data_IF_571727210171
#
_entry.id   IF_571727210171
#
_cell.length_a   1.000
_cell.length_b   1.000
_cell.length_c   1.000
_cell.angle_alpha   90.00
_cell.angle_beta   90.00
_cell.angle_gamma   90.00
#
_symmetry.space_group_name_H-M   'P 1'
#
loop_
_entity.id
_entity.type
_entity.pdbx_description
1 polymer ?
#
# COMPACT_ATOMS: atom_id res chain seq x y z
N UNK A 1 12.37 9.74 -27.41
CA UNK A 1 11.64 11.30 -27.23
C UNK A 1 11.05 12.38 -27.89
N UNK A 2 12.72 12.63 -29.13
CA UNK A 2 12.41 13.97 -29.74
C UNK A 2 11.08 13.66 -31.01
N UNK A 3 11.41 12.28 -31.86
CA UNK A 3 10.29 11.45 -32.77
C UNK A 3 9.32 11.59 -32.33
N UNK A 4 8.68 10.90 -30.91
CA UNK A 4 6.89 10.95 -31.02
C UNK A 4 6.23 11.98 -30.00
N UNK A 5 5.82 12.45 -31.05
CA UNK A 5 4.55 13.89 -30.82
C UNK A 5 4.22 13.81 -29.55
N UNK A 6 3.69 12.40 -28.82
CA UNK A 6 3.42 12.19 -27.30
C UNK A 6 4.02 12.46 -26.32
N UNK A 7 5.36 11.84 -26.76
CA UNK A 7 6.65 11.72 -25.64
C UNK A 7 7.20 13.25 -25.67
N UNK A 8 7.29 13.62 -26.75
CA UNK A 8 7.93 14.98 -26.62
C UNK A 8 6.97 16.68 -25.49
N UNK A 9 5.91 15.75 -25.73
CA UNK A 9 4.79 16.67 -24.76
C UNK A 9 4.96 16.08 -23.49
N UNK A 10 5.29 15.47 -22.87
CA UNK A 10 5.59 14.74 -21.34
C UNK A 10 6.34 15.29 -20.64
N UNK A 11 6.03 15.79 -19.57
CA UNK A 11 7.00 16.33 -18.14
C UNK A 11 6.74 15.88 -17.06
N UNK A 12 7.62 16.10 -15.56
CA UNK A 12 6.96 15.22 -14.55
C UNK A 12 6.10 15.07 -14.01
N UNK A 13 4.84 16.29 -14.49
CA UNK A 13 3.63 16.31 -14.00
C UNK A 13 2.74 15.72 -14.24
N UNK A 14 2.61 15.51 -16.21
CA UNK A 14 1.70 14.80 -16.65
C UNK A 14 1.88 13.00 -17.02
N UNK A 15 3.33 12.86 -16.14
CA UNK A 15 3.64 11.54 -16.02
C UNK A 15 2.90 11.26 -14.58
N UNK A 16 3.14 11.95 -13.86
CA UNK A 16 2.81 11.05 -12.30
C UNK A 16 1.63 10.66 -12.13
N UNK A 17 0.32 10.58 -12.62
CA UNK A 17 -1.00 9.93 -12.41
C UNK A 17 -0.56 8.81 -13.22
N UNK A 18 -0.32 8.72 -14.57
CA UNK A 18 0.19 7.32 -15.41
C UNK A 18 1.17 6.13 -14.38
N UNK A 19 2.23 6.84 -13.71
CA UNK A 19 3.20 6.45 -13.09
C UNK A 19 2.37 5.45 -11.95
N UNK A 20 1.34 6.48 -11.10
CA UNK A 20 0.39 5.77 -10.09
C UNK A 20 -0.33 4.60 -10.70
N UNK A 21 -1.40 4.39 -12.13
CA UNK A 21 -1.50 3.18 -12.26
C UNK A 21 -0.87 2.50 -12.75
N UNK A 22 0.30 2.62 -13.42
CA UNK A 22 1.27 1.28 -13.24
C UNK A 22 1.72 0.74 -12.18
N UNK A 23 1.55 1.50 -11.08
CA UNK A 23 2.00 0.75 -9.75
C UNK A 23 0.84 0.18 -9.00
N UNK A 24 -0.54 0.39 -9.92
CA UNK A 24 -1.55 -0.25 -8.65
C UNK A 24 -1.72 -1.16 -9.85
N UNK A 25 -1.82 -1.28 -11.33
CA UNK A 25 -1.89 -2.67 -12.02
C UNK A 25 -0.38 -3.34 -11.72
N UNK A 26 0.51 -3.12 -11.09
CA UNK A 26 1.30 -4.25 -10.86
C UNK A 26 1.06 -4.82 -9.48
N UNK A 27 0.58 -3.75 -8.20
CA UNK A 27 -0.12 -4.26 -7.06
C UNK A 27 -1.38 -5.99 -7.04
N UNK A 28 -1.92 -5.17 -8.43
CA UNK A 28 -3.09 -5.69 -9.16
C UNK A 28 -2.53 -7.30 -9.29
N UNK A 29 -1.35 -7.34 -10.14
CA UNK A 29 -1.01 -8.64 -10.83
C UNK A 29 0.10 -9.38 -9.70
N UNK A 30 0.29 -8.71 -9.17
CA UNK A 30 1.00 -9.10 -7.60
C UNK A 30 0.29 -10.12 -6.47
N UNK A 31 -0.84 -9.68 -6.79
CA UNK A 31 -1.87 -10.07 -5.37
C UNK A 31 -2.67 -11.22 -6.06
N UNK A 32 -2.87 -11.32 -7.63
CA UNK A 32 -3.03 -12.34 -8.36
C UNK A 32 -1.84 -13.27 -8.62
N UNK A 33 -1.03 -13.18 -8.48
CA UNK A 33 -0.01 -14.06 -8.09
C UNK A 33 0.29 -14.30 -9.97
N UNK A 34 0.03 -13.60 -10.89
CA UNK A 34 -0.12 -13.56 -12.14
C UNK A 34 1.52 -12.83 -12.86
N UNK A 35 2.40 -13.74 -13.01
CA UNK A 35 3.86 -13.72 -13.28
C UNK A 35 4.05 -13.35 -14.56
N UNK A 36 2.96 -13.33 -15.69
CA UNK A 36 3.13 -12.60 -17.03
C UNK A 36 2.65 -11.36 -16.73
N UNK A 37 1.86 -10.76 -16.04
CA UNK A 37 1.49 -9.47 -15.63
C UNK A 37 2.34 -8.89 -15.35
N UNK A 38 2.72 -9.41 -14.19
CA UNK A 38 3.71 -8.91 -13.07
C UNK A 38 5.37 -8.44 -14.23
N UNK A 39 5.62 -8.97 -14.65
CA UNK A 39 6.91 -9.21 -16.28
C UNK A 39 6.19 -7.64 -16.63
N UNK A 40 5.04 -7.63 -17.54
CA UNK A 40 4.52 -6.56 -18.35
C UNK A 40 4.82 -5.20 -17.24
N UNK A 41 3.77 -5.17 -16.26
CA UNK A 41 3.77 -4.17 -15.30
C UNK A 41 4.98 -3.42 -14.71
N UNK A 42 6.11 -4.45 -14.57
CA UNK A 42 7.50 -4.13 -14.69
C UNK A 42 8.17 -3.58 -15.61
N UNK A 43 7.43 -3.76 -16.86
CA UNK A 43 7.95 -3.05 -17.87
C UNK A 43 7.67 -1.80 -17.83
N UNK A 44 6.59 -1.66 -17.76
CA UNK A 44 5.52 -0.24 -17.93
C UNK A 44 6.19 0.94 -16.79
N UNK A 45 6.01 0.26 -15.16
CA UNK A 45 7.09 0.80 -14.39
C UNK A 45 8.71 1.44 -14.60
N UNK A 46 8.87 0.32 -15.39
CA UNK A 46 10.50 0.61 -16.09
C UNK A 46 10.94 1.85 -16.95
N UNK A 47 9.69 1.84 -18.22
CA UNK A 47 9.41 2.79 -19.07
C UNK A 47 9.16 4.21 -18.28
N UNK A 48 8.35 4.30 -17.28
CA UNK A 48 8.26 5.54 -16.17
C UNK A 48 9.72 6.11 -15.91
N UNK A 49 10.56 5.34 -15.41
CA UNK A 49 11.67 5.50 -14.66
C UNK A 49 12.67 6.42 -15.41
N UNK A 50 12.83 5.51 -16.58
CA UNK A 50 13.64 6.16 -18.10
C UNK A 50 13.17 7.14 -18.75
N UNK A 51 11.82 7.15 -18.51
CA UNK A 51 11.17 8.69 -19.08
C UNK A 51 11.61 9.60 -17.69
N UNK A 52 11.12 9.70 -16.57
CA UNK A 52 11.45 10.32 -15.56
C UNK A 52 13.21 10.80 -15.78
N UNK A 53 14.35 10.21 -16.02
CA UNK A 53 15.76 9.91 -15.96
C UNK A 53 16.02 10.80 -17.23
N UNK A 54 15.36 10.56 -18.57
CA UNK A 54 15.67 11.62 -19.83
C UNK A 54 14.87 12.50 -19.71
N UNK A 55 13.98 13.20 -19.06
CA UNK A 55 13.71 14.44 -18.77
C UNK A 55 14.86 15.52 -17.82
N UNK A 56 15.19 14.76 -16.54
CA UNK A 56 15.75 15.18 -15.68
C UNK A 56 17.03 15.41 -16.26
N UNK A 57 17.52 14.66 -17.46
CA UNK A 57 18.81 14.70 -18.42
C UNK A 57 18.93 15.66 -19.22
N UNK A 58 17.82 16.37 -19.81
CA UNK A 58 17.46 17.29 -20.74
C UNK A 58 17.07 18.66 -19.70
N UNK A 59 16.77 18.76 -18.61
CA UNK A 59 16.58 19.68 -17.70
C UNK A 59 18.39 20.16 -17.00
N UNK A 60 19.24 19.08 -17.35
CA UNK A 60 20.88 19.11 -17.01
C UNK A 60 20.55 19.03 -15.41
N UNK A 61 20.21 18.32 -14.76
CA UNK A 61 19.45 17.71 -13.48
C UNK A 61 20.30 16.70 -13.02
N UNK A 62 19.87 15.44 -13.49
CA UNK A 62 20.55 14.08 -13.49
C UNK A 62 20.08 13.52 -14.71
N UNK A 63 20.95 12.31 -14.38
CA UNK A 63 20.52 10.74 -15.77
C UNK A 63 20.00 9.64 -15.11
N UNK A 64 20.01 8.69 -15.78
CA UNK A 64 20.00 7.46 -15.07
C UNK A 64 20.89 6.90 -14.35
N UNK A 65 22.52 6.97 -14.73
CA UNK A 65 23.29 6.47 -14.27
C UNK A 65 23.31 7.31 -12.52
N UNK A 66 23.08 8.54 -12.35
CA UNK A 66 23.33 9.12 -11.59
C UNK A 66 21.91 8.75 -10.48
N UNK A 67 20.85 8.03 -11.56
CA UNK A 67 19.39 7.71 -10.21
C UNK A 67 20.49 6.31 -9.71
N UNK A 68 20.77 5.09 -10.60
CA UNK A 68 21.44 3.88 -10.34
C UNK A 68 22.53 4.15 -9.16
N UNK A 69 23.45 5.09 -9.46
CA UNK A 69 24.72 5.29 -8.78
C UNK A 69 24.14 5.63 -7.08
N UNK A 70 23.07 6.74 -7.32
CA UNK A 70 22.51 7.42 -5.48
C UNK A 70 21.85 5.97 -5.15
N UNK A 71 21.32 5.31 -6.02
CA UNK A 71 20.66 3.85 -5.06
C UNK A 71 21.38 2.60 -4.66
N UNK A 72 23.10 2.68 -5.50
CA UNK A 72 23.97 1.68 -4.90
C UNK A 72 24.62 2.12 -3.88
N UNK A 73 24.88 3.71 -4.16
CA UNK A 73 25.63 4.27 -2.48
C UNK A 73 24.52 4.05 -1.14
N UNK A 74 23.09 4.45 -1.50
CA UNK A 74 22.48 4.19 -0.61
C UNK A 74 22.25 2.87 -0.18
N UNK A 75 22.40 1.42 -1.08
CA UNK A 75 22.36 0.04 -0.86
C UNK A 75 23.48 -0.13 0.19
N UNK A 76 24.74 0.36 -0.33
CA UNK A 76 25.42 -0.69 0.23
C UNK A 76 25.83 0.12 2.12
N UNK A 77 25.44 1.93 1.59
CA UNK A 77 26.15 2.42 3.09
C UNK A 77 24.76 1.52 4.47
N UNK A 78 23.07 1.28 3.47
CA UNK A 78 22.03 0.87 4.37
C UNK A 78 22.55 -0.91 5.00
N UNK A 79 23.63 -1.37 4.41
CA UNK A 79 23.69 -2.51 4.03
C UNK A 79 25.29 -3.02 4.78
N UNK A 80 25.71 -2.47 6.02
CA UNK A 80 26.70 -2.41 6.60
C UNK A 80 27.15 -3.75 7.10
N UNK A 81 26.76 -4.92 6.98
CA UNK A 81 26.40 -6.39 7.71
C UNK A 81 26.73 -7.03 6.18
N UNK A 82 26.61 -6.39 4.91
CA UNK A 82 26.88 -6.84 4.01
C UNK A 82 28.47 -7.01 3.36
N UNK A 83 28.27 -5.15 3.34
CA UNK A 83 29.90 -4.24 2.82
C UNK A 83 30.55 -3.98 3.68
N UNK A 84 30.34 -3.99 5.01
CA UNK A 84 31.65 -3.83 5.93
C UNK A 84 31.35 -4.89 6.94
N UNK A 85 31.71 -4.58 8.50
CA UNK A 85 32.13 -5.43 9.27
C UNK A 85 30.85 -5.43 10.46
N UNK A 86 29.62 -5.18 10.10
CA UNK A 86 28.49 -5.24 10.96
C UNK A 86 28.14 -6.68 11.17
N UNK A 87 28.54 -7.17 12.35
CA UNK A 87 27.54 -8.49 12.18
C UNK A 87 26.04 -8.27 12.89
N UNK A 88 25.21 -8.82 12.21
CA UNK A 88 23.91 -9.30 12.38
C UNK A 88 23.32 -10.52 12.71
N UNK A 89 22.43 -10.72 13.95
CA UNK A 89 21.71 -12.08 14.14
C UNK A 89 20.88 -12.41 13.53
N UNK A 90 19.95 -11.59 12.68
CA UNK A 90 18.53 -11.80 12.50
C UNK A 90 18.00 -10.80 11.24
N UNK A 91 17.00 -10.82 10.55
CA UNK A 91 16.04 -9.70 10.03
C UNK A 91 15.74 -8.75 10.51
N UNK A 92 15.30 -8.88 12.06
CA UNK A 92 14.56 -7.80 12.48
C UNK A 92 16.25 -6.62 13.28
N UNK A 93 16.85 -7.45 13.54
CA UNK A 93 18.07 -6.76 13.90
C UNK A 93 18.82 -5.84 12.74
N UNK A 94 18.82 -5.92 11.29
CA UNK A 94 18.77 -5.99 10.01
C UNK A 94 17.87 -4.48 9.92
N UNK A 95 16.55 -4.30 10.20
CA UNK A 95 15.66 -3.69 10.02
C UNK A 95 15.88 -2.61 10.82
N UNK A 96 16.23 -2.59 12.85
CA UNK A 96 16.64 -1.66 13.28
C UNK A 96 17.77 -1.05 13.18
N UNK A 97 18.57 -1.70 12.42
CA UNK A 97 19.95 -1.10 11.47
C UNK A 97 19.63 0.10 11.03
N UNK A 98 19.02 -0.39 10.14
CA UNK A 98 17.66 0.36 8.75
C UNK A 98 17.54 1.66 9.28
N UNK A 99 17.04 1.82 10.13
CA UNK A 99 16.32 2.99 10.77
C UNK A 99 16.90 3.87 11.73
N UNK A 100 17.74 3.22 12.14
CA UNK A 100 19.16 4.00 12.79
C UNK A 100 20.06 4.69 11.64
N UNK A 101 20.26 3.89 11.02
CA UNK A 101 20.64 5.04 9.89
C UNK A 101 20.22 5.59 8.74
N UNK A 102 19.08 5.40 8.64
CA UNK A 102 18.11 6.57 7.82
C UNK A 102 18.06 7.42 8.78
N UNK A 103 18.14 7.68 10.34
CA UNK A 103 18.34 8.71 11.03
C UNK A 103 19.76 9.38 10.85
N UNK A 104 20.47 8.73 10.88
CA UNK A 104 22.09 9.60 10.28
C UNK A 104 22.06 10.54 9.41
N UNK A 105 21.48 9.57 8.29
CA UNK A 105 21.05 10.80 7.18
C UNK A 105 20.66 12.06 7.23
N UNK A 106 20.15 12.61 8.16
CA UNK A 106 19.90 14.14 8.71
C UNK A 106 18.31 13.83 8.98
N UNK A 107 17.54 13.22 8.98
CA UNK A 107 15.99 12.95 9.08
C UNK A 107 15.62 13.56 10.87
N UNK A 108 15.43 14.98 10.90
CA UNK A 108 15.23 15.35 12.04
C UNK A 108 13.67 14.81 12.68
N UNK A 109 13.56 14.05 12.44
CA UNK A 109 12.08 13.21 12.81
C UNK A 109 12.25 11.84 12.20
N UNK A 110 11.74 10.69 13.44
CA UNK A 110 11.49 9.43 12.87
C UNK A 110 10.21 9.22 11.71
N UNK A 111 9.37 9.88 11.62
CA UNK A 111 7.96 10.03 10.60
C UNK A 111 8.75 10.80 9.69
N UNK A 112 9.61 11.63 9.15
CA UNK A 112 10.51 12.39 8.21
C UNK A 112 10.53 10.93 7.32
N UNK A 113 10.12 11.64 6.00
CA UNK A 113 10.19 10.69 5.02
C UNK A 113 8.95 9.44 4.62
N UNK A 114 8.18 9.59 5.71
CA UNK A 114 6.48 9.40 5.26
C UNK A 114 5.67 10.35 4.56
N UNK A 115 5.76 9.31 2.75
CA UNK A 115 5.30 10.41 1.91
C UNK A 115 3.59 11.14 2.58
N UNK A 116 3.22 12.27 1.77
CA UNK A 116 1.84 12.88 2.64
C UNK A 116 0.56 12.34 1.85
N UNK A 117 1.20 11.96 0.40
CA UNK A 117 0.02 11.08 -0.25
C UNK A 117 -0.22 9.26 -0.43
N UNK A 118 0.88 9.07 0.52
CA UNK A 118 0.08 7.61 0.62
C UNK A 118 -1.12 7.22 0.88
N UNK A 119 -1.94 6.14 0.78
CA UNK A 119 -3.04 5.91 0.70
C UNK A 119 -3.55 5.57 2.55
N UNK A 120 -4.20 5.83 2.82
CA UNK A 120 -4.86 5.81 4.34
C UNK A 120 -3.83 4.51 4.95
N UNK A 121 -4.42 3.62 4.36
CA UNK A 121 -3.80 2.29 5.00
C UNK A 121 -2.54 1.69 4.98
N UNK A 122 -2.07 2.05 4.34
CA UNK A 122 -0.21 2.11 3.75
C UNK A 122 0.44 3.39 4.56
N UNK A 123 -0.09 4.35 4.61
CA UNK A 123 0.42 5.03 5.33
C UNK A 123 0.65 5.07 7.52
N UNK A 124 -0.63 4.48 7.91
CA UNK A 124 -0.97 3.97 9.14
C UNK A 124 0.09 3.32 9.43
N UNK A 125 0.14 2.09 8.06
CA UNK A 125 1.25 0.84 8.26
C UNK A 125 2.85 1.70 8.59
N UNK A 126 2.72 1.90 7.70
CA UNK A 126 4.28 2.42 7.60
C UNK A 126 5.20 3.41 8.44
N UNK A 127 3.94 4.10 9.11
CA UNK A 127 3.93 4.97 10.63
C UNK A 127 3.94 4.31 11.59
N UNK A 128 3.94 3.11 11.77
CA UNK A 128 3.65 2.11 13.15
C UNK A 128 5.04 1.47 12.68
N UNK A 129 5.27 0.82 11.72
CA UNK A 129 6.66 0.44 11.28
C UNK A 129 8.21 0.68 11.51
N UNK A 130 7.99 2.15 11.51
CA UNK A 130 9.22 3.34 11.84
C UNK A 130 8.96 3.59 13.13
N UNK A 131 7.99 3.66 13.85
CA UNK A 131 8.30 3.68 15.33
C UNK A 131 7.95 2.59 15.92
N UNK A 132 7.92 1.49 15.40
CA UNK A 132 8.30 0.03 15.95
C UNK A 132 10.23 0.17 15.90
N UNK A 133 10.42 0.56 15.20
CA UNK A 133 12.38 0.65 14.88
C UNK A 133 12.89 1.70 15.94
N UNK A 134 11.98 2.22 16.94
CA UNK A 134 12.68 2.91 18.28
C UNK A 134 12.09 2.03 19.28
N UNK A 135 11.39 0.73 19.30
CA UNK A 135 11.03 0.54 20.32
C UNK A 135 9.47 0.98 20.41
N UNK A 136 8.74 1.80 19.86
CA UNK A 136 7.45 2.17 20.50
C UNK A 136 6.75 1.14 19.48
N UNK A 137 6.31 0.00 20.24
CA UNK A 137 5.42 -1.08 20.15
C UNK A 137 5.14 -1.73 21.00
N UNK A 138 3.32 -2.30 20.97
CA UNK A 138 2.75 -3.29 22.12
C UNK A 138 3.97 -4.70 22.08
N UNK A 139 3.93 -5.11 23.19
CA UNK A 139 4.73 -6.62 23.19
C UNK A 139 3.74 -7.43 22.83
N UNK A 140 2.47 -7.71 22.39
CA UNK A 140 2.27 -8.63 22.20
C UNK A 140 0.66 -8.38 21.04
N UNK A 141 0.49 -9.39 20.26
CA UNK A 141 -0.60 -9.11 19.54
C UNK A 141 -2.19 -8.90 20.36
N UNK A 142 -2.47 -9.55 21.26
CA UNK A 142 -3.13 -9.74 22.69
C UNK A 142 -3.39 -8.09 22.91
N UNK A 143 -2.44 -7.69 23.45
CA UNK A 143 -1.98 -6.03 23.64
C UNK A 143 -2.63 -5.21 23.01
N UNK A 144 -2.39 -5.26 21.79
CA UNK A 144 -2.55 -4.46 20.66
C UNK A 144 -3.58 -4.69 20.38
N UNK A 145 -4.59 -6.16 20.80
CA UNK A 145 -6.08 -6.27 20.19
C UNK A 145 -6.94 -5.80 21.40
N UNK A 146 -6.25 -5.68 22.60
CA UNK A 146 -7.00 -4.90 24.21
C UNK A 146 -7.15 -3.34 23.17
N UNK A 147 -6.13 -1.98 22.78
CA UNK A 147 -6.42 -1.64 21.83
C UNK A 147 -7.56 -1.31 21.57
N UNK A 148 -7.94 -2.55 20.48
CA UNK A 148 -8.66 -2.30 19.05
C UNK A 148 -10.03 -2.40 19.87
N UNK A 149 -10.47 -2.85 21.01
CA UNK A 149 -11.67 -2.91 22.07
C UNK A 149 -11.60 -1.69 22.52
N UNK A 150 -10.19 -1.11 23.17
CA UNK A 150 -11.03 -0.05 23.76
C UNK A 150 -10.78 1.12 22.67
N UNK A 151 -10.49 1.68 20.96
CA UNK A 151 -11.26 2.20 20.42
C UNK A 151 -12.27 1.72 19.70
N UNK A 152 -13.35 0.77 20.16
CA UNK A 152 -14.34 0.41 19.67
C UNK A 152 -15.31 0.63 20.99
N UNK A 153 -14.99 0.87 21.96
CA UNK A 153 -15.63 1.18 23.23
C UNK A 153 -15.89 2.92 23.33
N UNK A 154 -14.79 3.68 22.88
CA UNK A 154 -14.83 4.89 22.82
C UNK A 154 -15.47 5.57 21.26
N UNK A 155 -15.20 4.84 20.18
CA UNK A 155 -16.33 4.82 19.27
C UNK A 155 -17.67 4.96 19.50
N UNK A 156 -18.27 4.01 20.20
CA UNK A 156 -19.64 3.63 20.81
C UNK A 156 -20.16 4.82 21.34
N UNK A 157 -19.24 5.39 22.63
CA UNK A 157 -19.77 6.00 23.33
C UNK A 157 -19.99 7.65 22.78
N UNK A 158 -19.29 7.71 21.80
CA UNK A 158 -18.81 9.21 21.41
C UNK A 158 -20.43 9.96 20.50
N UNK A 159 -20.94 10.73 20.72
CA UNK A 159 -22.03 11.40 20.64
C UNK A 159 -22.19 12.35 19.54
N UNK A 160 -20.66 12.97 19.51
CA UNK A 160 -20.99 14.01 18.69
C UNK A 160 -20.42 13.60 17.12
N UNK A 161 -20.58 13.78 15.98
CA UNK A 161 -20.41 13.37 15.36
C UNK A 161 -19.20 13.49 14.49
N UNK A 162 -18.26 14.90 14.50
CA UNK A 162 -17.03 15.41 14.68
C UNK A 162 -16.38 14.65 14.78
N UNK A 163 -16.33 14.24 16.44
CA UNK A 163 -15.28 13.44 17.15
C UNK A 163 -15.75 11.83 17.15
N UNK A 164 -16.92 11.42 16.69
CA UNK A 164 -16.90 9.95 16.31
C UNK A 164 -16.34 9.60 14.94
N UNK A 165 -16.13 10.55 13.94
CA UNK A 165 -14.97 10.01 12.68
C UNK A 165 -13.79 10.29 13.17
N UNK A 166 -13.34 10.34 14.28
CA UNK A 166 -12.00 10.79 14.73
C UNK A 166 -11.32 9.49 15.35
N UNK A 167 -12.79 8.83 15.83
CA UNK A 167 -12.81 7.92 17.04
C UNK A 167 -12.42 6.44 16.13
N UNK A 168 -13.21 6.53 14.84
CA UNK A 168 -13.23 5.43 13.46
C UNK A 168 -12.24 5.51 12.79
N UNK A 169 -11.60 6.57 13.06
CA UNK A 169 -9.92 6.82 12.71
C UNK A 169 -8.90 6.21 13.80
N UNK A 170 -9.44 6.23 14.66
CA UNK A 170 -8.27 5.45 15.62
C UNK A 170 -8.96 3.43 15.71
N UNK A 171 -9.99 3.14 15.61
CA UNK A 171 -10.42 1.86 15.40
C UNK A 171 -9.71 1.43 14.26
N UNK A 172 -9.40 2.14 13.33
CA UNK A 172 -8.93 1.86 11.72
C UNK A 172 -7.72 1.70 11.83
N UNK A 173 -6.62 2.61 12.71
CA UNK A 173 -5.62 2.30 13.08
C UNK A 173 -5.00 1.38 14.03
N UNK A 174 -5.61 1.25 14.80
CA UNK A 174 -5.36 0.36 15.77
C UNK A 174 -5.49 -1.29 15.15
N UNK A 175 -7.06 -1.75 14.34
CA UNK A 175 -6.32 -2.32 13.84
C UNK A 175 -5.92 -2.88 12.73
N UNK A 176 -5.03 -1.56 12.28
CA UNK A 176 -3.61 -1.86 11.39
C UNK A 176 -2.91 -2.46 11.99
N UNK A 177 -2.27 -1.44 13.51
CA UNK A 177 -1.49 -2.06 14.22
C UNK A 177 -1.63 -3.85 14.80
N UNK A 178 -2.64 -3.96 15.03
CA UNK A 178 -2.83 -5.32 15.27
C UNK A 178 -2.30 -6.48 13.98
N UNK A 179 -2.78 -5.94 12.83
CA UNK A 179 -2.95 -7.03 11.64
C UNK A 179 -1.20 -6.69 11.07
N UNK A 180 -0.78 -5.60 11.63
CA UNK A 180 0.47 -5.49 11.40
C UNK A 180 1.53 -6.46 12.65
N UNK A 181 1.03 -6.76 13.48
CA UNK A 181 1.75 -7.11 14.74
C UNK A 181 1.57 -8.58 14.50
N UNK A 182 0.24 -9.07 14.37
CA UNK A 182 -0.28 -10.77 13.86
C UNK A 182 0.58 -11.09 12.43
N UNK A 183 1.29 -10.32 11.64
CA UNK A 183 1.96 -10.85 10.42
C UNK A 183 0.70 -10.86 9.38
N UNK A 184 -0.07 -9.88 9.78
CA UNK A 184 -0.90 -10.18 8.49
C UNK A 184 -0.60 -8.50 7.77
N UNK A 185 -1.50 -8.58 6.34
CA UNK A 185 -1.13 -7.29 5.28
C UNK A 185 -2.60 -6.64 5.62
N UNK A 186 -2.77 -5.56 6.54
CA UNK A 186 -4.88 -5.04 6.35
C UNK A 186 -4.88 -4.37 5.07
N UNK A 187 -3.49 -4.20 3.90
CA UNK A 187 -4.05 -3.24 2.59
C UNK A 187 -4.56 -4.62 1.69
N UNK A 188 -3.51 -5.72 1.63
CA UNK A 188 -3.85 -6.66 0.94
C UNK A 188 -5.33 -7.30 1.41
N UNK A 189 -5.45 -7.64 2.82
CA UNK A 189 -6.65 -8.26 3.07
C UNK A 189 -8.18 -7.33 3.01
N UNK A 190 -8.15 -6.42 3.15
CA UNK A 190 -9.61 -5.64 2.77
C UNK A 190 -8.96 -5.48 1.12
N UNK A 191 -8.21 -5.42 0.01
CA UNK A 191 -7.93 -5.51 -1.37
C UNK A 191 -9.07 -6.81 -1.71
N UNK A 192 -8.42 -8.29 -1.18
CA UNK A 192 -9.03 -9.34 -1.70
C UNK A 192 -10.39 -9.32 -0.86
N UNK A 193 -11.04 -8.65 -0.16
CA UNK A 193 -12.33 -8.78 0.22
C UNK A 193 -13.08 -7.48 -0.94
N UNK A 194 -12.53 -6.67 -1.33
CA UNK A 194 -12.82 -5.81 -2.36
C UNK A 194 -13.46 -6.70 -3.50
N UNK A 195 -12.27 -7.29 -3.56
CA UNK A 195 -12.07 -7.79 -5.40
C UNK A 195 -13.13 -9.41 -5.38
N UNK A 196 -13.35 -10.22 -3.62
CA UNK A 196 -13.70 -11.33 -3.70
C UNK A 196 -15.70 -10.34 -3.98
N UNK A 197 -15.58 -9.23 -3.50
CA UNK A 197 -17.35 -8.75 -3.23
C UNK A 197 -17.68 -8.36 -4.84
N UNK A 198 -16.70 -7.47 -5.45
CA UNK A 198 -17.00 -7.35 -6.78
C UNK A 198 -17.11 -8.52 -7.64
N UNK A 199 -16.69 -9.69 -7.46
CA UNK A 199 -16.63 -10.91 -8.24
C UNK A 199 -18.09 -11.84 -7.97
N UNK A 200 -18.47 -11.62 -6.62
CA UNK A 200 -19.78 -11.88 -6.12
C UNK A 200 -21.00 -11.27 -6.66
N UNK A 201 -20.74 -10.30 -6.55
CA UNK A 201 -21.38 -8.79 -7.07
C UNK A 201 -21.65 -9.46 -8.89
N UNK A 202 -20.52 -9.49 -9.14
CA UNK A 202 -21.16 -9.76 -11.07
C UNK A 202 -21.39 -10.97 -10.94
N UNK A 203 -21.47 -12.11 -9.87
CA UNK A 203 -22.34 -13.21 -10.26
C UNK A 203 -23.58 -13.51 -10.12
N UNK A 204 -24.38 -12.43 -8.94
CA UNK A 204 -25.12 -12.22 -8.68
C UNK A 204 -26.44 -11.30 -9.46
N UNK A 205 -25.42 -10.44 -10.68
CA UNK A 205 -26.22 -9.40 -11.55
C UNK A 205 -26.30 -10.65 -12.78
N UNK A 206 -25.18 -11.68 -12.99
CA UNK A 206 -25.44 -12.60 -14.31
C UNK A 206 -26.76 -13.68 -13.61
N UNK A 207 -26.43 -14.08 -12.28
CA UNK A 207 -27.95 -14.77 -12.25
C UNK A 207 -29.41 -14.16 -11.93
N UNK A 208 -29.29 -12.46 -11.69
CA UNK A 208 -30.46 -11.81 -11.89
C UNK A 208 -31.25 -11.65 -13.55
N UNK A 209 -29.91 -11.55 -13.77
CA UNK A 209 -30.26 -11.42 -15.63
C UNK A 209 -30.72 -12.63 -16.39
N UNK A 210 -30.25 -14.25 -15.96
CA UNK A 210 -30.65 -15.54 -16.61
C UNK A 210 -32.26 -15.88 -15.92
N UNK A 211 -32.17 -14.92 -14.67
CA UNK A 211 -33.65 -15.36 -13.88
C UNK A 211 -34.91 -14.43 -14.61
N UNK A 212 -34.90 -13.13 -15.55
CA UNK A 212 -34.95 -12.62 -15.96
C UNK A 212 -35.96 -11.00 -15.24
N UNK A 213 -34.60 -10.95 -13.97
CA UNK A 213 -34.98 -10.42 -12.84
C UNK A 213 -34.70 -9.09 -13.17
N UNK A 214 -35.01 -7.62 -12.68
CA UNK A 214 -34.79 -6.37 -12.53
C UNK A 214 -34.04 -6.18 -11.51
N UNK A 215 -32.65 -6.16 -11.24
CA UNK A 215 -32.27 -5.57 -9.61
C UNK A 215 -33.11 -4.19 -9.14
N UNK A 216 -32.79 -3.54 -10.00
CA UNK A 216 -33.31 -2.01 -9.59
C UNK A 216 -35.00 -2.57 -8.78
N UNK A 217 -35.58 -3.51 -9.07
CA UNK A 217 -36.78 -3.68 -8.54
C UNK A 217 -37.04 -4.85 -7.58
N UNK A 218 -35.90 -5.23 -7.49
CA UNK A 218 -35.69 -6.18 -6.12
C UNK A 218 -35.52 -5.64 -4.67
N UNK A 219 -36.33 -6.24 -3.87
CA UNK A 219 -35.99 -5.96 -1.92
C UNK A 219 -34.85 -6.60 -1.69
N UNK A 220 -33.99 -5.82 -0.88
CA UNK A 220 -32.78 -6.85 -0.29
C UNK A 220 -32.97 -7.70 -0.07
N UNK A 221 -34.09 -8.90 0.96
CA UNK A 221 -34.32 -10.25 0.94
C UNK A 221 -33.85 -10.90 -0.05
N UNK A 222 -34.45 -10.54 -1.42
CA UNK A 222 -34.69 -10.83 -2.80
C UNK A 222 -32.98 -10.95 -3.58
N UNK A 223 -32.52 -9.88 -3.05
CA UNK A 223 -31.28 -10.01 -3.77
C UNK A 223 -30.07 -10.85 -3.12
N UNK A 224 -30.25 -11.32 -1.57
CA UNK A 224 -29.75 -11.47 -0.88
C UNK A 224 -30.01 -12.98 -0.98
N UNK A 225 -30.96 -13.97 -1.57
CA UNK A 225 -31.19 -15.13 -2.26
C UNK A 225 -30.14 -15.10 -3.61
N UNK A 226 -30.18 -13.98 -3.64
CA UNK A 226 -29.02 -14.50 -5.46
C UNK A 226 -27.60 -14.39 -4.83
N UNK A 227 -27.45 -13.79 -3.49
CA UNK A 227 -26.40 -13.44 -2.88
C UNK A 227 -25.43 -14.77 -2.62
N UNK A 228 -26.47 -15.32 -1.69
CA UNK A 228 -25.64 -16.80 -1.00
C UNK A 228 -26.05 -17.99 -2.06
N UNK A 229 -26.25 -17.94 -3.55
CA UNK A 229 -26.54 -18.48 -4.61
C UNK A 229 -25.16 -17.94 -5.36
N UNK A 230 -24.45 -16.70 -5.42
CA UNK A 230 -23.26 -16.35 -5.79
C UNK A 230 -22.24 -17.29 -5.02
N UNK A 231 -22.38 -16.96 -3.81
CA UNK A 231 -21.31 -17.40 -2.55
C UNK A 231 -21.12 -18.88 -2.66
N UNK A 232 -21.36 -19.78 -3.34
CA UNK A 232 -21.30 -21.24 -3.23
C UNK A 232 -20.64 -21.51 -5.06
N UNK A 233 -20.51 -20.13 -5.77
CA UNK A 233 -19.67 -20.55 -7.62
C UNK A 233 -18.66 -19.36 -7.29
N UNK A 234 -18.23 -18.67 -5.63
CA UNK A 234 -16.77 -18.04 -5.98
C UNK A 234 -16.17 -17.99 -4.65
#
# INVERSE_FOLDING_TARGET
REKCPWDKKQDLQSLRHLTLEEVYELSDALLEENLTEIKKELGDVLLHLVFYAKIGSEKKSFDIADVINSLNEKLIFRHPHIYGNVEVKDEEEVKQNWEKLKLKEGNKSILAGVPKSLPPIIKAYRIQEKVKGIGFEFASAEDAWKKVDEELAEFHAETNPEKKEQELGDVFFSLINYARISGLNADSALERTNLKFIKRFQTLEKLALEKNLNLAEMSLEEMDILWEEAKKTV
#
